data_IF_818978494058
#
_entry.id   IF_818978494058
#
_cell.length_a   1.000
_cell.length_b   1.000
_cell.length_c   1.000
_cell.angle_alpha   90.00
_cell.angle_beta   90.00
_cell.angle_gamma   90.00
#
_symmetry.space_group_name_H-M   'P 1'
#
loop_
_entity.id
_entity.type
_entity.pdbx_description
1 polymer ?
#
# COMPACT_ATOMS: atom_id res chain seq x y z
N UNK A 1 1.04 -2.26 -19.85
CA UNK A 1 2.03 -1.70 -19.60
C UNK A 1 2.67 -3.21 -19.91
N UNK A 2 4.14 -3.34 -19.12
CA UNK A 2 4.72 -4.75 -19.05
C UNK A 2 5.05 -4.93 -17.52
N UNK A 3 6.18 -3.65 -16.90
CA UNK A 3 6.27 -3.60 -15.26
C UNK A 3 6.49 -2.58 -14.45
N UNK A 4 7.23 -1.18 -15.03
CA UNK A 4 7.70 0.05 -14.55
C UNK A 4 6.43 1.15 -14.87
N UNK A 5 5.72 1.04 -15.31
CA UNK A 5 4.40 1.80 -16.55
C UNK A 5 3.43 1.39 -15.49
N UNK A 6 3.34 0.23 -15.36
CA UNK A 6 1.97 -0.33 -14.63
C UNK A 6 2.36 -0.19 -13.45
N UNK A 7 3.40 -0.67 -12.67
CA UNK A 7 3.71 -0.25 -11.08
C UNK A 7 3.02 1.86 -11.12
N UNK A 8 3.71 2.62 -11.91
CA UNK A 8 3.40 3.77 -11.80
C UNK A 8 1.51 4.05 -12.10
N UNK A 9 1.13 3.02 -12.99
CA UNK A 9 -0.20 3.09 -12.94
C UNK A 9 -1.40 2.29 -12.15
N UNK A 10 -0.76 1.65 -11.64
CA UNK A 10 -0.96 0.75 -9.90
C UNK A 10 -1.18 1.77 -8.91
N UNK A 11 -0.06 2.65 -8.95
CA UNK A 11 -0.17 3.64 -7.63
C UNK A 11 -1.59 4.44 -7.18
N UNK A 12 -1.77 5.19 -8.48
CA UNK A 12 -2.98 5.85 -9.17
C UNK A 12 -4.60 5.01 -8.77
N UNK A 13 -4.48 3.92 -9.21
CA UNK A 13 -5.41 2.56 -8.92
C UNK A 13 -5.49 2.61 -7.32
N UNK A 14 -4.37 1.97 -6.46
CA UNK A 14 -4.81 2.21 -5.47
C UNK A 14 -5.02 3.14 -4.27
N UNK A 15 -4.70 4.36 -5.27
CA UNK A 15 -5.60 5.57 -4.34
C UNK A 15 -6.63 5.91 -4.84
N UNK A 16 -7.28 5.69 -5.78
CA UNK A 16 -8.91 5.63 -5.91
C UNK A 16 -9.33 4.51 -4.86
N UNK A 17 -8.84 2.64 -5.14
CA UNK A 17 -9.03 2.40 -4.28
C UNK A 17 -8.96 2.56 -2.85
N UNK A 18 -8.72 3.31 -1.77
CA UNK A 18 -7.90 3.58 -0.67
C UNK A 18 -9.58 5.03 -0.29
N UNK A 19 -9.23 5.74 -1.86
CA UNK A 19 -11.00 6.53 -1.81
C UNK A 19 -12.17 6.13 -1.98
N UNK A 20 -12.40 4.53 -2.80
CA UNK A 20 -13.42 4.22 -2.85
C UNK A 20 -13.77 3.54 -0.82
N UNK A 21 -12.92 2.46 -0.38
CA UNK A 21 -12.80 2.24 0.54
C UNK A 21 -13.35 3.55 1.73
N UNK A 22 -12.11 4.96 1.53
CA UNK A 22 -13.41 5.86 2.88
C UNK A 22 -14.53 6.35 2.69
N UNK A 23 -15.09 6.22 0.87
CA UNK A 23 -16.86 6.49 0.73
C UNK A 23 -17.70 5.62 1.06
N UNK A 24 -17.04 3.90 0.89
CA UNK A 24 -17.61 2.56 1.72
C UNK A 24 -17.96 2.74 3.25
N UNK A 25 -16.84 2.91 3.65
CA UNK A 25 -16.98 2.94 5.45
C UNK A 25 -18.21 4.52 6.10
N UNK A 26 -17.56 5.61 5.16
CA UNK A 26 -18.53 6.57 5.91
C UNK A 26 -19.92 6.76 5.63
N UNK A 27 -20.38 5.04 4.81
CA UNK A 27 -22.09 4.82 5.03
C UNK A 27 -22.09 3.95 5.93
N UNK A 28 -21.13 3.55 6.57
CA UNK A 28 -21.51 2.43 7.97
C UNK A 28 -21.07 2.90 9.00
N UNK A 29 -21.05 4.66 9.49
CA UNK A 29 -20.37 5.15 10.63
C UNK A 29 -20.94 4.71 11.86
N UNK A 30 -22.56 4.50 11.61
CA UNK A 30 -23.20 4.14 13.09
C UNK A 30 -22.26 2.65 13.31
N UNK A 31 -21.45 1.90 12.47
CA UNK A 31 -21.21 0.90 13.23
C UNK A 31 -19.37 0.92 13.67
N UNK A 32 -18.59 2.08 12.58
CA UNK A 32 -17.29 1.86 12.80
C UNK A 32 -16.63 3.57 13.36
N UNK A 33 -17.24 4.08 13.43
CA UNK A 33 -17.29 5.68 13.89
C UNK A 33 -16.01 6.34 13.69
N UNK A 34 -15.89 5.82 12.40
CA UNK A 34 -14.76 6.64 11.38
C UNK A 34 -15.42 7.65 10.86
N UNK A 35 -16.41 8.31 10.80
CA UNK A 35 -17.09 9.19 10.50
C UNK A 35 -17.93 9.18 9.12
N UNK A 36 -18.80 10.06 9.01
CA UNK A 36 -19.70 10.08 7.92
C UNK A 36 -19.60 10.86 6.76
N UNK A 37 -18.24 11.03 6.56
CA UNK A 37 -17.93 11.54 5.11
C UNK A 37 -16.93 10.76 4.88
N UNK A 38 -16.63 10.55 3.29
CA UNK A 38 -15.30 10.10 3.01
C UNK A 38 -13.64 10.85 3.36
N UNK A 39 -14.13 12.39 3.52
CA UNK A 39 -13.58 12.94 4.14
C UNK A 39 -13.03 12.80 5.65
N UNK A 40 -13.75 12.45 6.26
CA UNK A 40 -13.73 12.57 8.03
C UNK A 40 -12.80 10.78 7.91
N UNK A 41 -13.14 9.94 7.01
CA UNK A 41 -12.77 8.79 7.21
C UNK A 41 -11.38 8.73 6.40
N UNK A 42 -10.61 9.58 5.90
CA UNK A 42 -9.45 9.87 5.36
C UNK A 42 -8.81 10.50 6.59
N UNK A 43 -9.54 11.22 7.66
CA UNK A 43 -8.44 12.37 8.10
C UNK A 43 -8.61 11.19 9.43
N UNK A 44 -9.14 10.50 9.32
CA UNK A 44 -9.12 8.81 10.77
C UNK A 44 -8.14 8.16 10.22
N UNK A 45 -8.02 7.38 8.51
CA UNK A 45 -7.39 7.05 8.74
C UNK A 45 -5.66 7.40 8.53
N UNK A 46 -5.48 8.87 8.28
CA UNK A 46 -4.11 9.38 8.50
C UNK A 46 -3.58 9.49 9.59
N UNK A 47 -4.74 9.90 10.43
CA UNK A 47 -4.53 10.03 12.36
C UNK A 47 -3.75 8.98 12.50
N UNK A 48 -4.38 7.97 12.10
CA UNK A 48 -3.93 6.43 12.61
C UNK A 48 -2.24 6.17 12.32
N UNK A 49 -2.39 6.38 11.03
CA UNK A 49 -0.88 6.19 10.41
C UNK A 49 0.30 6.92 10.99
N UNK A 50 -0.27 8.18 11.34
CA UNK A 50 0.54 9.21 12.19
C UNK A 50 0.46 8.77 13.49
N UNK A 51 -0.09 8.55 14.04
CA UNK A 51 -0.16 7.99 15.72
C UNK A 51 0.50 7.03 15.51
N UNK A 52 0.71 5.60 14.29
CA UNK A 52 1.51 4.27 14.45
C UNK A 52 2.80 5.38 14.00
N UNK A 53 3.41 5.44 13.35
CA UNK A 53 4.45 6.79 13.25
C UNK A 53 4.91 7.34 13.82
N UNK A 54 4.56 7.94 15.36
CA UNK A 54 5.19 8.56 16.64
C UNK A 54 5.12 7.51 17.40
N UNK A 55 4.45 6.13 17.72
CA UNK A 55 4.56 5.24 18.62
C UNK A 55 3.87 4.07 17.44
N UNK A 56 5.03 2.84 17.23
CA UNK A 56 4.39 1.75 16.85
C UNK A 56 3.67 1.26 18.12
N UNK A 57 2.46 0.15 17.40
CA UNK A 57 1.72 -0.49 18.34
C UNK A 57 2.49 -2.04 18.40
N UNK A 58 2.35 -2.56 19.31
CA UNK A 58 2.53 -3.94 19.94
C UNK A 58 4.10 -4.30 19.39
N UNK A 59 4.91 -3.62 19.06
CA UNK A 59 6.15 -2.94 18.84
C UNK A 59 6.66 -2.91 17.53
N UNK A 60 6.12 -3.66 16.67
CA UNK A 60 5.77 -4.02 15.40
C UNK A 60 4.95 -3.18 14.16
N UNK A 61 3.69 -3.03 14.88
CA UNK A 61 3.07 -2.45 14.05
C UNK A 61 3.12 -0.40 13.94
N UNK A 62 3.96 -0.48 12.71
CA UNK A 62 4.32 0.97 11.97
C UNK A 62 3.51 1.59 10.83
N UNK A 63 3.41 2.31 10.34
CA UNK A 63 2.81 2.94 8.76
C UNK A 63 2.99 2.03 7.84
N UNK A 64 4.21 1.68 7.83
CA UNK A 64 4.52 0.42 6.93
C UNK A 64 3.76 -0.54 6.82
N UNK A 65 3.39 -1.10 7.78
CA UNK A 65 3.15 -2.77 7.78
C UNK A 65 1.41 -1.86 8.23
N UNK A 66 0.82 -0.65 8.47
CA UNK A 66 -0.45 -0.27 8.62
C UNK A 66 -0.71 -0.05 6.67
N UNK A 67 0.20 0.36 5.97
CA UNK A 67 0.08 0.76 4.53
C UNK A 67 -0.35 -0.71 3.96
N UNK A 68 0.72 -1.68 4.07
CA UNK A 68 0.65 -2.82 3.95
C UNK A 68 -0.95 -4.00 4.30
N UNK A 69 -1.28 -3.40 5.21
CA UNK A 69 -2.61 -4.02 5.37
C UNK A 69 -3.56 -3.39 4.87
N UNK A 70 -3.44 -1.92 4.40
CA UNK A 70 -4.76 -1.65 3.65
C UNK A 70 -4.64 -2.05 2.18
N UNK A 71 -3.42 -2.35 1.56
CA UNK A 71 -3.23 -2.00 0.11
C UNK A 71 -3.60 -3.22 -0.62
N UNK A 72 -4.16 -4.33 0.94
CA UNK A 72 -4.86 -5.66 0.66
C UNK A 72 -6.41 -5.55 -0.33
N UNK A 73 -6.92 -4.08 0.46
CA UNK A 73 -8.41 -3.62 0.08
C UNK A 73 -8.34 -2.80 -1.31
N UNK A 74 -7.41 -2.94 -1.55
CA UNK A 74 -6.89 -2.39 -3.12
C UNK A 74 -7.64 -3.23 -4.05
N UNK A 75 -7.18 -4.85 -3.46
CA UNK A 75 -7.19 -5.75 -4.74
C UNK A 75 -8.44 -6.25 -4.72
N UNK A 76 -9.22 -6.12 -3.88
CA UNK A 76 -10.47 -7.20 -2.79
C UNK A 76 -11.26 -5.70 -2.28
N UNK A 77 -12.57 -5.42 -2.28
CA UNK A 77 -13.48 -5.34 -0.83
C UNK A 77 -14.23 -6.20 -0.68
N UNK A 78 -13.83 -7.65 -0.43
CA UNK A 78 -14.50 -7.94 0.58
C UNK A 78 -13.82 -8.00 2.02
N UNK A 79 -12.40 -7.65 2.22
CA UNK A 79 -12.02 -7.15 3.38
C UNK A 79 -12.53 -5.82 3.76
N UNK A 80 -12.94 -4.80 3.55
CA UNK A 80 -13.13 -3.88 4.28
C UNK A 80 -13.96 -3.60 5.09
N UNK A 81 -15.24 -4.54 4.96
CA UNK A 81 -15.66 -4.39 6.67
C UNK A 81 -14.51 -4.90 7.80
N UNK A 82 -13.56 -5.81 7.76
CA UNK A 82 -12.43 -6.07 8.96
C UNK A 82 -11.35 -4.70 8.90
N UNK A 83 -11.46 -4.09 8.04
CA UNK A 83 -9.80 -2.93 7.91
C UNK A 83 -11.06 -1.66 8.57
N UNK A 84 -12.16 -1.59 8.49
CA UNK A 84 -12.74 -0.70 9.02
C UNK A 84 -13.00 -0.65 10.60
N UNK A 85 -13.23 -2.39 11.28
CA UNK A 85 -13.16 -2.40 12.12
C UNK A 85 -11.84 -2.57 13.18
N UNK A 86 -10.54 -2.88 12.36
CA UNK A 86 -9.55 -2.78 12.82
C UNK A 86 -9.32 -1.49 13.39
N UNK A 87 -9.36 -0.36 11.85
CA UNK A 87 -9.38 1.00 12.02
C UNK A 87 -10.37 1.24 13.06
N UNK A 88 -11.42 1.05 13.49
CA UNK A 88 -12.17 1.46 14.38
C UNK A 88 -11.69 1.09 15.90
N UNK A 89 -11.30 0.32 16.10
CA UNK A 89 -10.79 -0.37 17.41
C UNK A 89 -9.57 0.36 18.02
N UNK A 90 -8.53 0.84 16.68
CA UNK A 90 -7.30 1.54 17.03
C UNK A 90 -7.82 2.54 17.75
N UNK A 91 -8.54 3.38 17.14
CA UNK A 91 -8.92 4.82 16.87
C UNK A 91 -9.96 5.04 18.63
N UNK A 92 -11.00 4.33 18.33
CA UNK A 92 -11.61 4.61 19.37
C UNK A 92 -11.81 3.89 20.96
N UNK A 93 -11.11 2.60 20.60
CA UNK A 93 -10.86 1.79 21.80
C UNK A 93 -9.20 2.14 22.29
N UNK A 94 -8.10 2.03 21.57
CA UNK A 94 -6.87 2.13 21.48
C UNK A 94 -6.22 0.65 21.63
N UNK A 95 -6.87 -0.04 21.47
CA UNK A 95 -6.58 -1.54 21.15
C UNK A 95 -6.07 -2.03 19.29
N UNK A 96 -4.58 -2.04 19.40
CA UNK A 96 -3.94 -2.96 18.28
C UNK A 96 -4.16 -3.92 17.32
N UNK A 97 -4.76 -5.00 18.34
CA UNK A 97 -4.81 -5.98 18.45
C UNK A 97 -5.31 -6.76 17.29
N UNK A 98 -6.76 -6.38 16.08
CA UNK A 98 -7.28 -6.46 15.18
C UNK A 98 -6.62 -5.83 13.75
N UNK A 99 -5.75 -4.92 14.32
CA UNK A 99 -4.82 -4.43 13.53
C UNK A 99 -3.59 -5.39 12.91
N UNK A 100 -2.98 -5.61 14.54
CA UNK A 100 -2.08 -7.15 14.42
C UNK A 100 -2.11 -8.29 13.58
N UNK A 101 -3.51 -8.62 13.94
CA UNK A 101 -3.57 -9.55 13.32
C UNK A 101 -3.82 -9.69 12.06
N UNK A 102 -5.20 -8.40 11.63
CA UNK A 102 -4.91 -8.38 10.34
C UNK A 102 -3.46 -8.24 9.33
N UNK A 103 -2.58 -7.47 10.09
CA UNK A 103 -1.35 -7.53 9.19
C UNK A 103 -0.84 -9.50 9.06
N UNK A 104 -1.12 -9.57 10.03
CA UNK A 104 -0.34 -10.95 10.01
C UNK A 104 -0.96 -12.08 8.87
N UNK A 105 -2.23 -11.54 8.64
CA UNK A 105 -3.35 -12.74 8.00
C UNK A 105 -3.28 -12.09 6.23
N UNK A 106 -3.14 -10.89 6.08
CA UNK A 106 -2.87 -10.14 4.99
C UNK A 106 -1.99 -9.40 4.54
N UNK A 107 -1.17 -8.50 5.26
CA UNK A 107 -0.05 -7.54 4.92
C UNK A 107 1.00 -7.99 5.10
N UNK A 108 1.45 -9.19 6.05
CA UNK A 108 2.80 -9.43 5.57
C UNK A 108 2.85 -10.00 4.63
N UNK A 109 4.35 -10.16 4.19
CA UNK A 109 4.74 -10.38 3.10
C UNK A 109 5.81 -11.40 3.54
N UNK A 110 5.94 -12.43 2.10
CA UNK A 110 6.71 -13.31 2.50
C UNK A 110 7.96 -13.53 1.98
N UNK A 111 9.15 -13.12 2.70
CA UNK A 111 10.25 -13.37 1.76
C UNK A 111 10.43 -13.92 1.19
N UNK A 112 10.38 -15.31 0.66
CA UNK A 112 10.71 -16.04 -0.45
C UNK A 112 9.83 -15.80 -1.38
N UNK A 113 8.19 -15.33 -1.25
CA UNK A 113 7.58 -14.76 -2.16
C UNK A 113 8.26 -13.25 -2.99
N UNK A 114 8.87 -12.44 -1.88
CA UNK A 114 9.21 -11.08 -2.57
C UNK A 114 10.69 -11.56 -3.33
N UNK A 115 11.26 -12.36 -2.64
CA UNK A 115 12.93 -12.91 -3.28
C UNK A 115 12.51 -13.17 -4.66
N UNK A 116 11.85 -13.94 -5.18
CA UNK A 116 11.25 -14.36 -6.24
C UNK A 116 10.92 -13.78 -7.41
N UNK A 117 10.07 -12.62 -6.65
CA UNK A 117 9.01 -11.41 -7.17
C UNK A 117 9.85 -10.25 -7.90
N UNK A 118 11.33 -10.18 -7.02
CA UNK A 118 12.33 -9.80 -7.66
C UNK A 118 13.19 -9.95 -8.60
N UNK A 119 13.29 -11.12 -8.22
CA UNK A 119 14.21 -11.63 -9.19
C UNK A 119 13.39 -11.80 -10.50
N UNK A 120 12.21 -12.33 -11.01
CA UNK A 120 11.48 -12.16 -12.12
C UNK A 120 11.25 -10.59 -12.53
N UNK A 121 10.82 -9.90 -11.84
CA UNK A 121 10.52 -8.82 -12.31
C UNK A 121 11.46 -7.98 -12.95
N UNK A 122 13.08 -7.83 -12.26
CA UNK A 122 13.63 -7.30 -12.67
C UNK A 122 14.43 -7.80 -14.37
N UNK A 123 14.10 -9.23 -14.10
CA UNK A 123 14.68 -9.72 -15.34
C UNK A 123 13.75 -9.93 -16.49
N UNK A 124 12.73 -9.79 -16.13
CA UNK A 124 12.20 -10.22 -17.51
C UNK A 124 11.82 -9.27 -18.42
N UNK A 125 11.96 -8.11 -18.41
CA UNK A 125 12.15 -6.70 -18.99
C UNK A 125 12.84 -5.76 -18.32
N UNK A 126 13.69 -4.87 -19.38
CA UNK A 126 14.61 -3.34 -19.02
C UNK A 126 13.63 -2.67 -18.35
N UNK A 127 13.94 -2.24 -16.63
CA UNK A 127 13.61 -0.88 -15.68
C UNK A 127 14.52 -0.11 -15.84
N UNK A 128 13.70 1.14 -15.69
CA UNK A 128 14.89 2.51 -15.76
C UNK A 128 15.97 2.17 -14.52
N UNK A 129 16.73 2.00 -14.71
CA UNK A 129 18.82 2.22 -14.09
C UNK A 129 18.67 3.63 -13.77
N UNK A 130 17.98 4.46 -13.91
CA UNK A 130 18.59 6.08 -13.22
C UNK A 130 17.68 6.79 -12.20
N UNK A 131 18.08 6.61 -11.21
CA UNK A 131 17.34 6.64 -9.89
C UNK A 131 16.66 8.12 -9.79
N UNK A 132 17.08 8.72 -10.07
CA UNK A 132 16.54 10.62 -10.12
C UNK A 132 15.32 10.36 -11.38
N UNK A 133 15.47 9.29 -12.06
CA UNK A 133 13.72 9.00 -12.56
C UNK A 133 12.56 8.55 -11.62
N UNK A 134 13.01 7.58 -10.62
CA UNK A 134 12.13 7.09 -9.85
C UNK A 134 11.97 7.67 -9.15
N UNK A 135 12.75 8.43 -8.55
CA UNK A 135 12.66 9.71 -7.39
C UNK A 135 11.41 11.04 -8.11
N UNK A 136 11.60 11.64 -9.07
CA UNK A 136 10.85 12.55 -9.83
C UNK A 136 9.33 11.60 -10.26
N UNK A 137 9.68 10.53 -10.91
CA UNK A 137 8.24 10.13 -11.47
C UNK A 137 7.54 9.44 -10.03
N UNK A 138 7.93 9.25 -8.51
CA UNK A 138 7.22 8.76 -7.56
C UNK A 138 6.57 10.25 -6.71
N UNK A 139 7.34 11.39 -6.91
CA UNK A 139 7.07 12.48 -6.25
C UNK A 139 5.95 13.23 -7.50
N UNK A 140 5.97 12.73 -8.60
CA UNK A 140 4.82 13.46 -9.56
C UNK A 140 3.56 12.34 -8.48
N UNK A 141 3.56 10.98 -8.85
CA UNK A 141 2.53 10.27 -8.71
C UNK A 141 2.29 10.48 -6.55
N UNK A 142 3.07 10.93 -6.42
CA UNK A 142 2.76 11.30 -4.69
C UNK A 142 2.06 12.58 -4.33
N UNK A 143 1.80 13.64 -5.36
CA UNK A 143 1.30 14.70 -5.09
C UNK A 143 -0.12 14.80 -5.38
N UNK A 144 -0.56 13.50 -6.50
CA UNK A 144 -1.74 13.13 -6.25
C UNK A 144 -2.59 11.86 -5.63
N UNK A 145 -1.78 11.22 -5.69
CA UNK A 145 -1.89 9.45 -5.23
C UNK A 145 -0.87 9.59 -3.90
N UNK A 146 -0.69 9.98 -2.82
CA UNK A 146 0.36 9.37 -2.05
C UNK A 146 0.45 8.42 -1.23
N UNK A 147 -1.01 7.24 -1.90
CA UNK A 147 -0.92 5.98 -0.57
C UNK A 147 -0.08 4.95 -1.17
N UNK A 148 0.51 4.44 -1.92
CA UNK A 148 1.12 3.58 -2.75
C UNK A 148 2.42 4.37 -3.43
N UNK A 149 2.58 5.70 -3.79
CA UNK A 149 3.32 6.17 -4.46
C UNK A 149 4.86 5.66 -4.06
N UNK A 150 5.22 6.11 -2.59
CA UNK A 150 6.97 5.48 -2.23
C UNK A 150 6.80 3.97 -1.92
N UNK A 151 5.95 3.41 -0.84
CA UNK A 151 6.07 2.08 -0.77
C UNK A 151 6.06 1.00 -1.90
N UNK A 152 5.78 1.04 -2.78
CA UNK A 152 5.56 0.79 -4.41
C UNK A 152 6.65 0.60 -4.99
N UNK A 153 7.22 2.13 -5.21
CA UNK A 153 8.62 2.35 -5.34
C UNK A 153 10.12 1.75 -5.06
N UNK A 154 9.84 1.77 -3.85
CA UNK A 154 11.11 0.86 -2.71
C UNK A 154 10.67 -0.42 -2.94
N UNK A 155 9.92 -1.22 -2.18
CA UNK A 155 9.24 -2.92 -3.05
C UNK A 155 10.28 -2.79 -4.31
N UNK A 156 9.91 -2.48 -5.24
CA UNK A 156 10.51 -2.21 -6.85
C UNK A 156 12.10 -1.72 -7.16
N UNK A 157 12.54 -0.97 -5.94
CA UNK A 157 14.04 -0.52 -6.12
C UNK A 157 14.93 -1.12 -6.36
N UNK A 158 14.92 -2.15 -6.14
CA UNK A 158 16.20 -3.80 -6.00
C UNK A 158 16.21 -3.60 -8.21
N UNK A 159 15.22 -3.02 -9.05
CA UNK A 159 15.15 -3.63 -10.18
C UNK A 159 16.25 -2.42 -11.21
N UNK A 160 16.16 -0.89 -10.16
CA UNK A 160 17.58 0.15 -10.35
C UNK A 160 18.72 -0.69 -10.33
N UNK A 161 18.98 -1.65 -9.77
CA UNK A 161 20.53 -2.41 -9.16
C UNK A 161 20.32 -3.41 -9.90
N UNK A 162 19.50 -4.33 -9.94
CA UNK A 162 19.80 -5.33 -10.49
C UNK A 162 20.67 -6.13 -11.67
N UNK A 163 21.56 -7.02 -11.11
CA UNK A 163 22.86 -7.44 -11.76
C UNK A 163 22.97 -7.70 -13.45
N UNK A 164 21.50 -8.37 -13.60
CA UNK A 164 21.12 -8.78 -14.98
C UNK A 164 20.03 -7.76 -15.77
N UNK A 165 19.98 -7.52 -17.16
CA UNK A 165 19.52 -6.88 -17.49
C UNK A 165 18.15 -7.34 -18.13
N UNK A 166 17.21 -7.54 -17.77
CA UNK A 166 15.73 -7.84 -18.84
C UNK A 166 15.71 -7.84 -20.18
N UNK A 167 15.02 -8.35 -21.16
CA UNK A 167 15.18 -7.89 -22.56
C UNK A 167 14.55 -6.19 -22.41
N UNK A 168 14.74 -5.44 -23.91
CA UNK A 168 14.07 -3.75 -24.11
C UNK A 168 12.57 -4.36 -24.33
N UNK A 169 12.62 -5.13 -24.97
CA UNK A 169 10.65 -5.88 -24.72
C UNK A 169 10.41 -7.03 -24.59
N UNK A 170 9.07 -6.85 -24.01
CA UNK A 170 8.49 -8.68 -23.61
C UNK A 170 8.78 -9.91 -24.77
N UNK A 171 9.06 -10.95 -24.07
CA UNK A 171 9.43 -11.95 -24.68
C UNK A 171 8.01 -12.13 -25.73
N UNK A 172 8.07 -12.82 -26.83
CA UNK A 172 6.91 -13.08 -27.61
C UNK A 172 5.77 -14.36 -26.96
N UNK A 173 5.24 -14.73 -26.57
CA UNK A 173 4.61 -15.93 -25.69
C UNK A 173 3.80 -16.29 -27.49
#
# INVERSE_FOLDING_TARGET
>A
GVWYADNIGQDYAFQGRLQAFFAWAAEYDDDFRLGSTAAQVSRSFYRARGDLQAKPADGDIGPDEFDDTFVVGGYTNQIWPDLASALSSYLTAGSPAQLADLYQQEGKQGENEFAVYNAVECSDVSWPRNWARWDADTRKVYATAPFEAWDNTWFNAACAYWPVRGPARPLPI
#
